data_IF_699219942620
#
_entry.id   IF_699219942620
#
_cell.length_a   1.000
_cell.length_b   1.000
_cell.length_c   1.000
_cell.angle_alpha   90.00
_cell.angle_beta   90.00
_cell.angle_gamma   90.00
#
_symmetry.space_group_name_H-M   'P 1'
#
loop_
_entity.id
_entity.type
_entity.pdbx_description
1 polymer ?
#
# COMPACT_ATOMS: atom_id res chain seq x y z
N UNK A 1 13.08 -18.04 40.03
CA UNK A 1 12.38 -17.16 40.17
C UNK A 1 11.49 -17.24 38.90
N UNK A 2 10.26 -16.85 39.10
CA UNK A 2 9.42 -17.24 38.34
C UNK A 2 8.69 -15.92 37.62
N UNK A 3 9.09 -15.83 36.30
CA UNK A 3 8.57 -14.58 35.78
C UNK A 3 7.09 -14.15 35.36
N UNK A 4 6.73 -13.41 36.14
CA UNK A 4 5.23 -12.85 36.11
C UNK A 4 4.82 -13.96 34.62
N UNK A 5 3.26 -14.28 34.84
CA UNK A 5 2.49 -14.64 33.51
C UNK A 5 2.32 -13.39 32.70
N UNK A 6 1.79 -12.69 33.58
CA UNK A 6 1.25 -10.92 32.47
C UNK A 6 2.55 -10.35 31.83
N UNK A 7 3.99 -10.63 32.24
CA UNK A 7 5.06 -9.85 30.68
C UNK A 7 4.69 -10.54 29.83
N UNK A 8 5.27 -11.95 29.92
CA UNK A 8 5.27 -13.10 28.77
C UNK A 8 3.88 -12.70 27.91
N UNK A 9 2.21 -12.32 28.28
CA UNK A 9 1.32 -11.96 27.78
C UNK A 9 1.18 -10.56 27.03
N UNK A 10 1.73 -9.88 27.67
CA UNK A 10 2.05 -8.43 26.80
C UNK A 10 3.58 -7.75 26.29
N UNK A 11 4.37 -8.96 26.06
CA UNK A 11 5.30 -9.20 25.39
C UNK A 11 4.43 -10.01 23.56
N UNK A 12 3.53 -10.84 23.91
CA UNK A 12 3.06 -11.37 23.17
C UNK A 12 1.64 -10.46 22.30
N UNK A 13 1.03 -9.70 23.33
CA UNK A 13 0.38 -8.58 22.52
C UNK A 13 0.83 -7.37 21.60
N UNK A 14 1.72 -7.27 22.44
CA UNK A 14 2.91 -5.51 21.43
C UNK A 14 3.85 -6.68 20.17
N UNK A 15 4.07 -7.94 19.80
CA UNK A 15 4.37 -8.23 19.09
C UNK A 15 2.87 -8.80 18.05
N UNK A 16 1.93 -9.06 18.44
CA UNK A 16 0.88 -9.46 17.87
C UNK A 16 0.37 -7.86 16.88
N UNK A 17 0.61 -6.48 17.50
CA UNK A 17 0.27 -4.89 16.86
C UNK A 17 1.05 -5.20 15.95
N UNK A 18 2.38 -5.44 16.38
CA UNK A 18 3.47 -4.84 15.17
C UNK A 18 3.41 -5.79 13.65
N UNK A 19 2.58 -7.05 14.18
CA UNK A 19 2.38 -8.04 13.01
C UNK A 19 1.16 -7.65 11.86
N UNK A 20 0.28 -6.53 12.27
CA UNK A 20 -0.66 -6.21 11.88
C UNK A 20 -0.46 -4.24 10.80
N UNK A 21 0.62 -4.23 11.12
CA UNK A 21 1.35 -3.07 9.98
C UNK A 21 1.36 -3.60 9.05
N UNK A 22 0.63 -3.29 7.45
CA UNK A 22 0.92 -3.70 6.21
C UNK A 22 1.98 -2.76 5.86
N UNK A 23 3.25 -3.52 5.35
CA UNK A 23 4.15 -3.11 4.38
C UNK A 23 4.16 -4.07 3.18
N UNK A 24 4.46 -3.18 2.43
CA UNK A 24 4.65 -3.88 0.82
C UNK A 24 6.08 -4.86 1.16
N UNK A 25 6.07 -5.63 1.00
CA UNK A 25 7.36 -6.98 0.59
C UNK A 25 8.49 -6.36 -0.50
N UNK A 26 9.40 -6.64 -0.13
CA UNK A 26 10.19 -6.82 -1.58
C UNK A 26 9.78 -7.27 -2.85
N UNK A 27 9.87 -8.28 -2.41
CA UNK A 27 9.64 -10.13 -3.43
C UNK A 27 8.65 -8.82 -4.25
N UNK A 28 7.45 -8.17 -4.12
CA UNK A 28 6.43 -7.91 -4.73
C UNK A 28 6.93 -6.16 -5.66
N UNK A 29 7.75 -6.04 -5.27
CA UNK A 29 8.75 -4.79 -6.02
C UNK A 29 9.69 -5.67 -6.97
N UNK A 30 10.39 -6.47 -6.82
CA UNK A 30 10.85 -7.57 -7.76
C UNK A 30 10.65 -8.09 -8.86
N UNK A 31 8.54 -8.69 -8.45
CA UNK A 31 8.33 -8.81 -9.28
C UNK A 31 7.43 -7.75 -10.23
N UNK A 32 7.17 -6.74 -9.87
CA UNK A 32 6.57 -5.79 -10.85
C UNK A 32 7.79 -5.21 -11.88
N UNK A 33 9.05 -5.17 -11.23
CA UNK A 33 10.42 -5.04 -11.63
C UNK A 33 10.80 -5.80 -12.53
N UNK A 34 10.73 -6.84 -12.82
CA UNK A 34 10.76 -8.01 -13.51
C UNK A 34 9.53 -7.63 -15.03
N UNK A 35 8.39 -8.01 -14.58
CA UNK A 35 7.47 -7.45 -15.60
C UNK A 35 7.60 -6.59 -16.11
N UNK A 36 8.08 -5.52 -16.16
CA UNK A 36 7.99 -3.99 -16.72
C UNK A 36 9.03 -3.75 -16.46
N UNK A 37 10.53 -4.32 -17.16
CA UNK A 37 11.55 -3.78 -17.12
C UNK A 37 12.49 -2.47 -15.95
N UNK A 38 11.74 -2.47 -15.03
CA UNK A 38 12.18 -1.34 -14.37
C UNK A 38 13.10 -1.59 -12.80
N UNK A 39 13.72 -1.67 -12.72
CA UNK A 39 14.54 -1.49 -11.46
C UNK A 39 13.90 -1.20 -10.17
N UNK A 40 13.68 -2.55 -9.14
CA UNK A 40 13.03 -2.54 -8.60
C UNK A 40 13.11 -1.79 -7.50
N UNK A 41 14.10 -0.57 -6.81
CA UNK A 41 14.50 -0.10 -5.77
C UNK A 41 14.10 1.18 -6.15
N UNK A 42 13.66 1.71 -7.73
CA UNK A 42 13.10 2.26 -8.27
C UNK A 42 11.58 2.78 -8.08
N UNK A 43 10.99 1.48 -8.04
CA UNK A 43 9.53 1.21 -7.60
C UNK A 43 9.90 1.34 -6.28
N UNK A 44 10.29 0.79 -5.13
CA UNK A 44 10.08 1.03 -4.20
C UNK A 44 10.23 2.51 -3.50
N UNK A 45 11.48 3.49 -4.28
CA UNK A 45 11.72 4.52 -4.03
C UNK A 45 10.21 5.41 -4.34
N UNK A 46 9.81 5.22 -5.14
CA UNK A 46 8.38 6.25 -5.72
C UNK A 46 7.35 5.90 -4.76
N UNK A 47 7.40 4.13 -4.00
CA UNK A 47 6.06 4.22 -2.99
C UNK A 47 6.33 4.58 -1.56
N UNK A 48 7.88 4.69 -1.46
CA UNK A 48 8.36 5.38 -0.18
C UNK A 48 8.04 6.70 -0.09
N UNK A 49 7.98 7.48 -1.48
CA UNK A 49 7.70 9.00 -1.24
C UNK A 49 5.87 9.11 -1.47
N UNK A 50 5.07 8.23 -2.16
CA UNK A 50 3.74 8.33 -2.37
C UNK A 50 3.28 8.05 -1.34
N UNK A 51 3.48 6.92 -0.49
CA UNK A 51 2.72 6.31 0.49
C UNK A 51 3.82 6.09 1.84
N UNK A 52 4.70 6.19 1.82
CA UNK A 52 5.60 5.83 2.82
C UNK A 52 6.12 4.56 2.86
N UNK A 53 5.53 3.99 2.31
CA UNK A 53 5.67 1.99 2.05
C UNK A 53 4.71 1.59 2.34
N UNK A 54 3.06 2.33 2.91
CA UNK A 54 1.67 1.95 3.16
C UNK A 54 0.82 1.79 2.78
N UNK A 55 0.40 0.12 2.28
CA UNK A 55 -0.45 -0.11 1.51
C UNK A 55 -1.86 0.26 1.46
N UNK A 56 -2.16 0.72 2.89
CA UNK A 56 -3.44 1.30 3.29
C UNK A 56 -3.89 2.84 3.23
N UNK A 57 -2.89 3.62 2.45
CA UNK A 57 -2.94 4.50 2.57
C UNK A 57 -3.62 5.68 1.41
N UNK A 58 -4.32 6.38 2.19
CA UNK A 58 -4.91 7.39 1.21
C UNK A 58 -4.67 8.67 1.16
N UNK A 59 -4.69 9.72 0.10
CA UNK A 59 -4.17 10.63 0.05
C UNK A 59 -5.55 11.30 -0.12
N UNK A 60 -5.11 12.86 0.20
CA UNK A 60 -6.78 13.40 -0.21
C UNK A 60 -5.66 14.62 -1.06
N UNK A 61 -6.31 15.03 -2.08
CA UNK A 61 -5.95 16.17 -2.91
C UNK A 61 -7.11 17.46 -2.60
N UNK A 62 -6.70 18.41 -2.51
CA UNK A 62 -7.48 19.63 -2.24
C UNK A 62 -7.07 20.97 -3.04
N UNK A 63 -8.19 21.83 -2.90
CA UNK A 63 -7.81 22.78 -3.93
C UNK A 63 -7.19 24.08 -3.47
N UNK A 64 -7.52 25.56 -3.97
CA UNK A 64 -7.07 26.81 -3.10
C UNK A 64 -7.76 27.29 -1.89
N UNK A 65 -8.84 26.25 -2.07
CA UNK A 65 -10.18 26.38 -0.71
C UNK A 65 -9.68 25.90 0.15
N UNK A 66 -8.99 24.80 0.27
CA UNK A 66 -8.89 23.63 0.96
C UNK A 66 -10.16 22.82 1.04
N UNK A 67 -10.70 22.37 -0.10
CA UNK A 67 -12.14 21.62 -0.33
C UNK A 67 -10.77 20.15 -1.05
N UNK A 68 -11.87 18.68 -0.73
CA UNK A 68 -11.31 18.03 -1.14
C UNK A 68 -11.63 17.74 -2.49
N UNK A 69 -10.58 17.43 -3.37
CA UNK A 69 -11.12 17.36 -4.66
C UNK A 69 -10.90 15.96 -5.45
N UNK A 70 -9.90 15.42 -4.93
CA UNK A 70 -10.00 13.80 -5.29
C UNK A 70 -8.80 12.90 -3.96
N UNK A 71 -8.86 11.48 -4.26
CA UNK A 71 -8.08 10.58 -3.40
C UNK A 71 -7.34 9.79 -4.43
N UNK A 72 -5.82 9.25 -3.46
CA UNK A 72 -5.02 8.89 -3.97
C UNK A 72 -4.96 7.55 -2.68
N UNK A 73 -5.20 6.60 -4.12
CA UNK A 73 -4.99 4.99 -3.06
C UNK A 73 -3.96 4.22 -2.93
N UNK A 74 -3.68 3.55 -1.86
CA UNK A 74 -2.75 2.63 -1.75
C UNK A 74 -1.13 3.00 -2.01
N UNK A 75 -0.43 2.21 -2.17
CA UNK A 75 1.18 2.03 -1.92
C UNK A 75 1.18 3.08 -3.32
N UNK A 76 1.06 2.87 -4.36
CA UNK A 76 1.26 3.80 -4.73
C UNK A 76 0.87 5.32 -5.62
N UNK A 77 -0.57 5.36 -4.85
CA UNK A 77 -1.40 6.63 -4.71
C UNK A 77 -1.91 6.45 -6.13
N UNK A 78 -2.32 6.28 -6.46
CA UNK A 78 -3.31 5.82 -7.55
C UNK A 78 -4.23 6.89 -7.85
N UNK A 79 -4.36 7.65 -8.40
CA UNK A 79 -5.86 8.84 -8.49
C UNK A 79 -7.04 7.86 -8.87
N UNK A 80 -8.13 8.55 -8.14
CA UNK A 80 -9.64 7.72 -7.81
C UNK A 80 -9.62 8.10 -9.61
N UNK A 81 -9.32 9.59 -10.32
CA UNK A 81 -9.77 9.32 -11.80
C UNK A 81 -9.35 7.99 -12.54
N UNK A 82 -8.51 6.89 -12.43
CA UNK A 82 -7.93 5.69 -12.63
C UNK A 82 -9.08 4.77 -12.84
N UNK A 83 -9.89 4.71 -11.24
CA UNK A 83 -10.87 3.51 -10.97
C UNK A 83 -11.54 3.12 -12.04
N UNK A 84 -12.24 4.13 -12.53
CA UNK A 84 -13.47 3.32 -14.02
C UNK A 84 -12.89 2.72 -14.96
N UNK A 85 -11.78 2.79 -15.60
CA UNK A 85 -10.74 2.25 -16.11
C UNK A 85 -10.24 0.69 -15.82
N UNK A 86 -9.49 0.86 -14.38
CA UNK A 86 -9.27 -0.30 -13.87
C UNK A 86 -10.59 -1.34 -13.20
N UNK A 87 -11.66 -1.00 -13.22
CA UNK A 87 -12.93 -1.52 -13.02
C UNK A 87 -13.27 -2.19 -14.43
N UNK A 88 -13.50 -1.20 -15.46
CA UNK A 88 -13.58 -1.87 -16.77
C UNK A 88 -12.55 -2.94 -17.33
N UNK A 89 -11.60 -2.73 -17.01
CA UNK A 89 -10.09 -3.86 -17.79
C UNK A 89 -10.29 -5.43 -16.42
N UNK A 90 -11.34 -5.33 -15.33
CA UNK A 90 -11.34 -6.30 -14.14
C UNK A 90 -10.10 -5.69 -13.12
N UNK A 91 -8.99 -5.37 -13.45
CA UNK A 91 -8.48 -5.24 -12.82
C UNK A 91 -8.10 -5.29 -10.93
N UNK A 92 -9.40 -4.45 -11.03
CA UNK A 92 -10.36 -4.06 -9.54
C UNK A 92 -11.44 -4.38 -9.22
N UNK A 93 -12.18 -4.30 -8.19
CA UNK A 93 -13.88 -4.55 -8.46
C UNK A 93 -14.48 -2.98 -7.64
N UNK A 94 -13.53 -2.64 -6.86
CA UNK A 94 -13.47 -1.07 -6.17
C UNK A 94 -12.16 -0.50 -5.56
N UNK A 95 -12.25 0.29 -5.06
CA UNK A 95 -11.08 1.19 -4.76
C UNK A 95 -10.47 0.48 -3.87
N UNK A 96 -11.09 -0.28 -3.09
CA UNK A 96 -10.86 -0.98 -1.63
C UNK A 96 -9.54 -1.84 -2.02
N UNK A 97 -9.44 -2.41 -3.16
CA UNK A 97 -8.63 -3.11 -3.72
C UNK A 97 -7.07 -2.82 -4.01
N UNK A 98 -7.19 -1.51 -3.78
CA UNK A 98 -5.41 -0.99 -4.03
C UNK A 98 -5.23 -0.51 -2.68
N UNK A 99 -5.94 -0.74 -1.63
CA UNK A 99 -5.73 -0.54 -0.22
C UNK A 99 -5.42 -2.03 -0.19
N UNK A 100 -4.23 -2.37 0.87
CA UNK A 100 -3.58 -3.35 2.12
C UNK A 100 -3.40 -4.78 0.62
N UNK A 101 -3.74 -4.80 -0.63
CA UNK A 101 -3.05 -5.59 -1.85
C UNK A 101 -2.20 -4.67 -2.40
N UNK A 102 -0.46 -5.34 -2.11
CA UNK A 102 0.20 -5.38 -2.82
C UNK A 102 0.24 -6.59 -4.05
N UNK A 103 -0.75 -6.10 -5.06
CA UNK A 103 -0.54 -7.46 -5.89
C UNK A 103 0.09 -6.95 -7.21
N UNK A 104 0.81 -8.02 -7.13
CA UNK A 104 1.51 -8.58 -8.87
C UNK A 104 1.07 -8.28 -9.67
N UNK A 105 0.23 -8.10 -10.09
CA UNK A 105 0.09 -7.17 -11.30
C UNK A 105 0.62 -6.12 -11.13
N UNK A 106 1.77 -5.92 -11.34
CA UNK A 106 2.45 -4.24 -11.59
C UNK A 106 1.92 -3.68 -12.22
N UNK A 107 0.82 -3.84 -13.00
CA UNK A 107 -0.15 -2.88 -13.21
C UNK A 107 -0.92 -2.15 -12.27
N UNK A 108 -1.46 -2.65 -11.27
CA UNK A 108 -1.49 -2.33 -9.77
C UNK A 108 -0.53 -0.70 -9.25
N UNK A 109 0.73 -1.81 -9.14
CA UNK A 109 1.57 -1.00 -8.90
C UNK A 109 1.99 0.50 -9.88
N UNK A 110 2.07 0.66 -10.97
CA UNK A 110 2.43 1.40 -11.90
C UNK A 110 0.72 1.84 -12.41
N UNK A 111 0.11 1.56 -12.53
CA UNK A 111 -1.41 2.17 -12.65
C UNK A 111 -1.30 3.61 -12.13
#
# INVERSE_FOLDING_TARGET
>A
MRLPKVKILSIFMFSILITKMSFASSACFNEAGSIFRIEPNLIKAIALVESNLKNDSIGKNRDKKNNIKSFDYGLMQINQMHIPMLKKRGIIKDERDLLGKVRISGEILLG
#
